data_IF_724144328228
#
_entry.id   IF_724144328228
#
_cell.length_a   1.000
_cell.length_b   1.000
_cell.length_c   1.000
_cell.angle_alpha   90.00
_cell.angle_beta   90.00
_cell.angle_gamma   90.00
#
_symmetry.space_group_name_H-M   'P 1'
#
loop_
_entity.id
_entity.type
_entity.pdbx_description
1 polymer ?
#
# COMPACT_ATOMS: atom_id res chain seq x y z
N UNK A 1 27.50 19.30 -10.78
CA UNK A 1 25.97 18.57 -11.12
C UNK A 1 25.90 17.78 -11.55
N UNK A 2 24.98 16.79 -10.52
CA UNK A 2 24.46 15.37 -11.26
C UNK A 2 23.55 15.18 -11.69
N UNK A 3 23.39 14.85 -12.76
CA UNK A 3 21.86 14.87 -13.94
C UNK A 3 21.48 13.73 -12.86
N UNK A 4 20.07 13.90 -12.77
CA UNK A 4 18.79 12.53 -12.33
C UNK A 4 19.23 11.53 -12.96
N UNK A 5 19.53 10.89 -12.61
CA UNK A 5 19.20 9.34 -13.37
C UNK A 5 17.54 9.03 -13.25
N UNK A 6 17.37 8.82 -14.53
CA UNK A 6 16.19 8.19 -14.80
C UNK A 6 15.81 6.74 -14.69
N UNK A 7 16.64 5.90 -14.31
CA UNK A 7 16.32 4.94 -13.26
C UNK A 7 15.14 4.55 -12.64
N UNK A 8 14.32 3.82 -13.31
CA UNK A 8 13.11 3.30 -12.30
C UNK A 8 14.01 2.25 -11.25
N UNK A 9 13.45 3.05 -10.02
CA UNK A 9 14.29 2.43 -8.88
C UNK A 9 13.04 1.83 -7.81
N UNK A 10 13.26 0.67 -7.49
CA UNK A 10 12.51 0.06 -6.20
C UNK A 10 13.24 0.34 -5.26
N UNK A 11 12.60 0.33 -3.76
CA UNK A 11 13.19 0.63 -2.62
C UNK A 11 12.36 0.12 -1.46
N UNK A 12 13.52 -0.56 -0.52
CA UNK A 12 13.04 -1.27 0.38
C UNK A 12 13.42 -0.99 1.90
N UNK A 13 13.33 -0.43 2.62
CA UNK A 13 13.77 -0.04 3.51
C UNK A 13 13.37 -0.82 5.13
N UNK A 14 14.66 -1.22 5.63
CA UNK A 14 13.92 -2.18 6.75
C UNK A 14 14.74 -0.90 8.18
N UNK A 15 13.81 -0.76 9.05
CA UNK A 15 13.92 -0.19 10.36
C UNK A 15 13.81 -1.44 11.53
N UNK A 16 14.73 -0.93 13.05
CA UNK A 16 14.52 -1.43 14.53
C UNK A 16 13.18 -1.61 14.57
N UNK A 17 12.65 -2.25 15.59
CA UNK A 17 11.84 -1.67 16.83
C UNK A 17 12.48 -1.19 17.71
N UNK A 18 12.48 -0.20 18.45
CA UNK A 18 12.88 0.60 19.52
C UNK A 18 12.75 -0.08 20.61
N UNK A 19 13.56 -0.97 21.46
CA UNK A 19 13.10 -1.50 22.54
C UNK A 19 12.20 -0.15 23.18
N UNK A 20 10.84 -0.77 24.06
CA UNK A 20 10.07 0.25 25.17
C UNK A 20 9.60 1.34 24.22
N UNK A 21 8.36 1.06 24.71
CA UNK A 21 6.95 1.85 24.14
C UNK A 21 6.86 2.49 22.49
N UNK A 22 5.62 1.60 21.97
CA UNK A 22 5.56 1.45 20.94
C UNK A 22 5.45 3.07 20.27
N UNK A 23 6.30 3.22 19.37
CA UNK A 23 6.49 4.61 18.55
C UNK A 23 5.16 4.43 17.91
N UNK A 24 4.58 5.06 17.96
CA UNK A 24 3.29 5.57 17.06
C UNK A 24 3.75 5.88 15.99
N UNK A 25 2.84 5.15 14.92
CA UNK A 25 3.03 5.05 13.60
C UNK A 25 3.80 6.70 12.98
N UNK A 26 4.75 7.01 12.43
CA UNK A 26 4.56 7.90 11.63
C UNK A 26 3.39 8.82 11.17
N UNK A 27 3.07 10.12 11.53
CA UNK A 27 2.77 11.18 11.24
C UNK A 27 3.20 11.67 10.07
N UNK A 28 2.64 11.57 9.16
CA UNK A 28 3.18 12.52 7.63
C UNK A 28 2.43 13.32 7.22
N UNK A 29 1.34 13.82 8.03
CA UNK A 29 0.58 14.77 7.95
C UNK A 29 1.13 16.48 7.88
N UNK A 30 1.99 16.24 9.08
CA UNK A 30 2.44 17.67 9.06
C UNK A 30 3.65 17.93 7.70
N UNK A 31 4.36 16.65 7.49
CA UNK A 31 5.34 17.21 6.05
C UNK A 31 4.52 17.49 4.76
N UNK A 32 2.99 16.60 5.06
CA UNK A 32 2.65 16.47 3.21
C UNK A 32 1.76 17.95 3.31
N UNK A 33 1.28 18.72 4.22
CA UNK A 33 0.60 19.82 4.46
C UNK A 33 1.77 20.97 4.33
N UNK A 34 3.56 20.68 4.91
CA UNK A 34 4.56 21.74 4.77
C UNK A 34 5.00 21.90 3.18
N UNK A 35 4.05 20.43 2.35
CA UNK A 35 4.74 20.57 0.77
C UNK A 35 3.33 20.52 -0.08
N UNK A 36 2.60 21.05 0.62
CA UNK A 36 0.95 21.97 0.21
C UNK A 36 0.32 20.37 -0.66
N UNK A 37 0.84 19.41 -0.19
CA UNK A 37 -0.30 18.16 -0.78
C UNK A 37 -1.56 17.84 -0.02
N UNK A 38 -2.37 16.93 -0.10
CA UNK A 38 -3.17 16.48 0.44
C UNK A 38 -2.69 15.36 1.19
N UNK A 39 -3.99 14.97 2.56
CA UNK A 39 -4.12 14.24 3.57
C UNK A 39 -5.44 13.93 3.36
N UNK A 40 -5.72 12.49 3.18
CA UNK A 40 -6.98 11.82 3.37
C UNK A 40 -7.10 10.63 3.99
N UNK A 41 -7.72 11.46 5.21
CA UNK A 41 -8.16 10.48 6.52
C UNK A 41 -8.97 9.42 6.03
N UNK A 42 -8.57 8.21 5.92
CA UNK A 42 -10.05 7.11 6.03
C UNK A 42 -9.89 6.51 7.93
N UNK A 43 -11.12 6.86 8.49
CA UNK A 43 -11.49 6.49 9.60
C UNK A 43 -13.12 6.57 10.20
N UNK A 44 -13.30 5.50 10.40
CA UNK A 44 -15.00 5.16 10.71
C UNK A 44 -15.27 6.72 11.02
N UNK A 45 -14.91 7.47 11.75
CA UNK A 45 -15.54 8.95 11.95
C UNK A 45 -15.13 9.89 10.61
N UNK A 46 -14.13 9.33 9.76
CA UNK A 46 -14.10 10.46 8.68
C UNK A 46 -15.56 10.91 7.54
N UNK A 47 -15.54 11.85 7.36
CA UNK A 47 -16.44 12.28 5.92
C UNK A 47 -16.01 12.12 4.72
N UNK A 48 -14.45 11.85 4.89
CA UNK A 48 -13.85 11.86 3.43
C UNK A 48 -13.78 9.96 3.34
N UNK A 49 -14.30 9.82 2.21
CA UNK A 49 -14.59 8.60 1.53
C UNK A 49 -13.82 8.65 -0.20
N UNK A 50 -13.29 7.16 -0.17
CA UNK A 50 -12.61 6.23 -1.05
C UNK A 50 -13.36 5.59 -1.63
N UNK A 51 -14.10 5.36 -2.79
CA UNK A 51 -14.79 3.92 -3.84
C UNK A 51 -13.73 3.29 -4.18
N UNK A 52 -13.96 2.13 -3.82
CA UNK A 52 -12.95 0.89 -4.14
C UNK A 52 -13.17 0.42 -5.67
N UNK A 53 -14.28 0.76 -5.85
CA UNK A 53 -15.13 0.35 -7.61
C UNK A 53 -15.01 1.74 -8.54
N UNK A 54 -13.75 3.27 -7.71
CA UNK A 54 -13.54 3.87 -9.18
C UNK A 54 -12.32 3.59 -9.78
N UNK A 55 -12.51 3.36 -11.29
CA UNK A 55 -12.08 2.82 -12.28
C UNK A 55 -11.25 4.06 -13.24
N UNK A 56 -10.45 3.85 -13.64
CA UNK A 56 -9.14 5.19 -14.29
C UNK A 56 -9.23 4.67 -15.48
N UNK A 57 -9.80 5.53 -16.70
CA UNK A 57 -10.14 5.18 -17.80
C UNK A 57 -8.63 5.46 -18.87
N UNK A 58 -7.73 5.37 -18.22
CA UNK A 58 -6.68 5.90 -18.79
C UNK A 58 -5.42 4.97 -18.43
N UNK A 59 -5.86 3.78 -19.03
CA UNK A 59 -4.99 3.16 -19.60
C UNK A 59 -4.74 2.41 -21.05
N UNK A 60 -3.64 2.06 -21.17
CA UNK A 60 -3.10 1.76 -22.45
C UNK A 60 -3.73 1.13 -23.23
N UNK A 61 -3.95 1.13 -24.80
CA UNK A 61 -4.45 0.35 -25.44
C UNK A 61 -4.62 -1.40 -25.64
N UNK A 62 -3.47 -1.43 -24.77
CA UNK A 62 -3.41 -3.30 -24.57
C UNK A 62 -3.85 -3.34 -23.14
N UNK A 63 -4.45 -2.76 -22.28
CA UNK A 63 -4.89 -3.36 -20.71
C UNK A 63 -6.62 -3.05 -20.88
N UNK A 64 -7.36 -3.85 -20.88
CA UNK A 64 -8.61 -3.94 -20.70
C UNK A 64 -9.14 -3.18 -19.15
N UNK A 65 -9.15 -2.29 -18.82
CA UNK A 65 -9.88 -1.37 -17.74
C UNK A 65 -10.29 -2.13 -16.16
N UNK A 66 -11.38 -2.31 -17.45
CA UNK A 66 -12.67 -3.69 -16.86
C UNK A 66 -11.93 -5.05 -15.76
N UNK A 67 -11.36 -5.48 -16.33
CA UNK A 67 -10.32 -6.63 -16.30
C UNK A 67 -9.47 -6.64 -15.57
N UNK A 68 -9.06 -5.64 -15.01
CA UNK A 68 -7.69 -5.11 -13.80
C UNK A 68 -9.00 -4.69 -12.51
N UNK A 69 -9.74 -3.85 -12.96
CA UNK A 69 -10.49 -3.56 -11.56
C UNK A 69 -11.21 -5.12 -11.34
N UNK A 70 -12.07 -5.98 -12.11
CA UNK A 70 -12.52 -7.13 -11.86
C UNK A 70 -11.63 -7.97 -10.95
N UNK A 71 -10.37 -8.52 -11.02
CA UNK A 71 -9.16 -8.56 -10.22
C UNK A 71 -8.70 -7.97 -9.22
N UNK A 72 -9.10 -6.56 -9.07
CA UNK A 72 -9.18 -6.10 -7.90
C UNK A 72 -9.63 -6.32 -6.75
N UNK A 73 -11.31 -6.48 -7.58
CA UNK A 73 -12.91 -6.90 -6.75
C UNK A 73 -12.78 -8.08 -6.43
N UNK A 74 -12.14 -9.29 -7.01
CA UNK A 74 -12.26 -10.66 -6.77
C UNK A 74 -10.47 -10.35 -5.26
N UNK A 75 -10.15 -9.57 -5.82
CA UNK A 75 -8.81 -9.75 -4.37
C UNK A 75 -9.41 -9.05 -3.49
N UNK A 76 -10.61 -8.05 -3.09
CA UNK A 76 -11.20 -7.43 -2.54
C UNK A 76 -12.33 -8.44 -1.74
N UNK A 77 -13.20 -8.91 -2.34
CA UNK A 77 -14.32 -10.11 -2.29
C UNK A 77 -13.16 -11.35 -1.81
N UNK A 78 -12.48 -11.61 -1.63
CA UNK A 78 -11.17 -13.04 -1.09
C UNK A 78 -10.88 -12.84 0.15
N UNK A 79 -10.31 -11.48 0.23
CA UNK A 79 -10.19 -10.89 1.48
C UNK A 79 -11.64 -10.62 2.42
N UNK A 80 -12.42 -10.21 2.13
CA UNK A 80 -13.91 -10.35 3.31
C UNK A 80 -14.64 -11.80 3.23
N UNK A 81 -14.41 -12.47 1.88
CA UNK A 81 -15.49 -13.73 1.84
C UNK A 81 -14.46 -14.98 2.28
N UNK A 82 -13.64 -14.92 1.51
CA UNK A 82 -12.91 -16.17 1.12
C UNK A 82 -12.15 -16.95 2.69
N UNK A 83 -11.97 -16.49 3.54
CA UNK A 83 -11.11 -16.94 4.89
C UNK A 83 -9.90 -17.79 4.37
N UNK A 84 -9.62 -18.94 5.12
CA UNK A 84 -8.34 -19.45 4.66
C UNK A 84 -7.74 -20.37 3.50
N UNK A 85 -9.64 -20.58 2.96
CA UNK A 85 -9.23 -21.05 1.43
C UNK A 85 -9.35 -20.38 0.33
N UNK A 86 -9.66 -19.24 0.60
CA UNK A 86 -9.96 -18.26 -0.47
C UNK A 86 -11.71 -18.83 -1.42
N UNK A 87 -11.83 -17.95 -2.39
CA UNK A 87 -13.18 -17.95 -3.29
C UNK A 87 -13.01 -18.97 -3.97
N UNK A 88 -13.91 -19.97 -3.83
CA UNK A 88 -14.66 -20.50 -4.61
C UNK A 88 -14.57 -20.68 -6.10
N UNK A 89 -14.41 -21.53 -7.06
CA UNK A 89 -14.03 -21.37 -8.12
C UNK A 89 -15.70 -20.63 -8.78
N UNK A 90 -16.88 -20.95 -8.63
CA UNK A 90 -18.02 -20.02 -8.67
C UNK A 90 -18.35 -19.07 -8.29
N UNK A 91 -17.69 -18.86 -7.17
CA UNK A 91 -17.62 -17.52 -6.43
C UNK A 91 -17.14 -16.79 -7.16
N UNK A 92 -15.81 -16.46 -7.35
CA UNK A 92 -15.14 -15.76 -8.77
C UNK A 92 -15.64 -15.66 -9.88
N UNK A 93 -16.56 -16.56 -10.41
CA UNK A 93 -17.44 -16.99 -11.78
C UNK A 93 -18.66 -15.75 -11.58
N UNK A 94 -19.07 -15.91 -10.52
CA UNK A 94 -20.22 -14.97 -10.18
C UNK A 94 -19.76 -13.72 -9.60
N UNK A 95 -18.69 -13.21 -9.36
CA UNK A 95 -18.66 -11.76 -8.75
C UNK A 95 -17.79 -10.92 -10.12
N UNK A 96 -17.34 -12.04 -11.45
CA UNK A 96 -16.37 -11.15 -12.32
C UNK A 96 -18.02 -10.93 -12.74
N UNK A 97 -18.97 -11.88 -13.49
CA UNK A 97 -20.28 -11.37 -14.17
C UNK A 97 -20.81 -10.27 -13.81
N UNK A 98 -20.83 -10.34 -11.85
CA UNK A 98 -21.91 -9.38 -11.34
C UNK A 98 -21.34 -7.60 -11.67
N UNK A 99 -19.67 -7.87 -11.99
CA UNK A 99 -18.65 -6.34 -11.80
C UNK A 99 -18.46 -6.07 -13.23
N UNK A 100 -19.13 -7.10 -14.38
CA UNK A 100 -19.02 -7.04 -15.80
C UNK A 100 -20.68 -6.07 -15.88
N UNK A 101 -21.65 -6.41 -15.16
CA UNK A 101 -23.10 -5.94 -15.17
C UNK A 101 -22.88 -4.45 -14.77
N UNK A 102 -22.41 -4.39 -13.58
CA UNK A 102 -22.42 -3.16 -12.76
C UNK A 102 -21.46 -1.65 -13.63
N UNK A 103 -20.93 -2.02 -14.27
CA UNK A 103 -20.18 -1.41 -15.07
C UNK A 103 -20.69 -0.52 -16.44
N UNK A 104 -21.71 -1.50 -16.69
CA UNK A 104 -22.59 -1.29 -18.32
C UNK A 104 -22.96 0.28 -18.23
N UNK A 105 -23.28 0.69 -17.19
CA UNK A 105 -24.09 2.09 -17.64
C UNK A 105 -23.20 3.32 -17.17
N UNK A 106 -21.68 2.82 -16.80
CA UNK A 106 -20.63 3.92 -16.62
C UNK A 106 -19.70 3.76 -18.11
N UNK A 107 -19.58 2.94 -18.50
CA UNK A 107 -19.37 2.76 -20.00
C UNK A 107 -19.90 3.33 -20.82
N UNK A 108 -21.58 2.82 -20.57
CA UNK A 108 -22.26 3.58 -21.30
C UNK A 108 -22.05 5.68 -21.79
N UNK A 109 -22.08 5.66 -19.93
CA UNK A 109 -22.02 7.60 -19.86
C UNK A 109 -21.16 7.66 -19.07
N UNK A 110 -19.66 8.00 -19.11
CA UNK A 110 -18.46 7.82 -17.88
C UNK A 110 -18.67 9.12 -17.45
N UNK A 111 -19.65 9.04 -16.44
CA UNK A 111 -20.04 10.39 -15.41
C UNK A 111 -19.90 9.40 -13.94
N UNK A 112 -19.13 10.93 -13.49
CA UNK A 112 -19.26 10.35 -11.69
C UNK A 112 -20.62 10.13 -10.99
N UNK A 113 -21.87 10.20 -11.43
CA UNK A 113 -23.29 9.73 -11.02
C UNK A 113 -23.16 8.03 -11.13
N UNK A 114 -22.65 7.30 -12.27
CA UNK A 114 -22.65 6.37 -13.22
C UNK A 114 -22.05 5.31 -12.86
N UNK A 115 -21.05 5.99 -11.73
CA UNK A 115 -19.54 4.67 -11.10
C UNK A 115 -20.10 4.33 -10.04
N UNK A 116 -20.43 2.78 -10.38
CA UNK A 116 -20.45 2.19 -9.05
C UNK A 116 -19.90 1.93 -7.96
N UNK A 117 -20.70 1.17 -6.86
CA UNK A 117 -20.40 1.15 -5.38
C UNK A 117 -20.38 -0.02 -5.31
N UNK A 118 -20.08 -0.20 -3.68
CA UNK A 118 -19.93 -1.65 -3.36
C UNK A 118 -21.32 -2.05 -2.99
N UNK A 119 -22.81 -1.35 -3.04
CA UNK A 119 -24.19 -1.43 -2.75
C UNK A 119 -24.49 -1.88 -4.24
N UNK A 120 -24.23 -1.47 -5.06
CA UNK A 120 -24.56 -2.09 -6.75
C UNK A 120 -23.73 -3.53 -6.91
N UNK A 121 -22.90 -4.03 -6.08
CA UNK A 121 -22.32 -4.79 -6.58
C UNK A 121 -23.11 -6.21 -5.60
N UNK A 122 -23.71 -5.54 -4.61
CA UNK A 122 -24.08 -6.56 -3.69
C UNK A 122 -25.21 -6.40 -4.01
N UNK A 123 -26.37 -5.55 -4.58
CA UNK A 123 -27.63 -5.89 -5.07
C UNK A 123 -27.62 -6.59 -6.57
N UNK A 124 -26.30 -6.04 -7.21
CA UNK A 124 -26.50 -7.61 -8.40
C UNK A 124 -25.73 -8.98 -8.09
N UNK A 125 -25.53 -9.38 -7.15
CA UNK A 125 -25.25 -10.55 -6.29
C UNK A 125 -26.57 -11.16 -5.81
N UNK A 126 -27.07 -10.44 -5.49
CA UNK A 126 -28.60 -10.62 -4.42
C UNK A 126 -29.59 -10.96 -6.01
N UNK A 127 -29.37 -10.26 -7.02
CA UNK A 127 -30.11 -10.63 -8.26
C UNK A 127 -29.71 -12.00 -8.71
N UNK A 128 -28.84 -12.82 -8.20
CA UNK A 128 -28.29 -14.01 -9.18
C UNK A 128 -29.10 -15.30 -8.48
N UNK A 129 -29.26 -15.96 -9.25
CA UNK A 129 -30.10 -17.24 -8.63
C UNK A 129 -29.00 -18.69 -7.94
N UNK A 130 -27.97 -18.65 -8.29
CA UNK A 130 -26.64 -19.15 -7.58
C UNK A 130 -26.82 -19.29 -5.95
N UNK A 131 -26.61 -19.97 -5.03
CA UNK A 131 -26.68 -19.94 -3.75
C UNK A 131 -25.09 -19.03 -3.20
N UNK A 132 -23.88 -19.32 -4.24
CA UNK A 132 -22.30 -18.62 -3.87
C UNK A 132 -22.77 -16.92 -4.43
N UNK A 133 -23.72 -16.98 -4.72
CA UNK A 133 -24.01 -15.31 -5.04
C UNK A 133 -24.33 -15.05 -3.55
N UNK A 134 -25.47 -15.47 -3.26
CA UNK A 134 -26.15 -15.28 -1.99
C UNK A 134 -25.40 -15.20 -0.81
N UNK A 135 -23.93 -16.16 -0.63
CA UNK A 135 -23.22 -16.10 0.20
C UNK A 135 -22.06 -15.06 0.46
N UNK A 136 -21.48 -14.44 -1.02
CA UNK A 136 -20.85 -13.84 -1.19
C UNK A 136 -21.48 -11.97 -0.84
N UNK A 137 -23.08 -11.87 -1.24
CA UNK A 137 -23.33 -11.05 -1.27
C UNK A 137 -23.67 -10.65 0.93
N UNK A 138 -24.04 -12.20 1.48
CA UNK A 138 -24.41 -11.91 3.33
C UNK A 138 -22.90 -11.51 3.44
N UNK A 139 -21.82 -11.80 3.07
CA UNK A 139 -20.55 -11.63 4.10
C UNK A 139 -20.23 -10.70 3.38
N UNK A 140 -20.81 -9.29 2.43
CA UNK A 140 -20.34 -8.24 1.82
C UNK A 140 -21.63 -7.05 2.83
N UNK A 141 -22.27 -7.66 3.51
CA UNK A 141 -23.67 -7.08 3.86
C UNK A 141 -22.94 -5.93 5.01
N UNK A 142 -21.97 -6.81 5.76
CA UNK A 142 -21.47 -5.60 6.77
C UNK A 142 -20.89 -4.50 6.47
N UNK A 143 -19.92 -4.36 5.00
CA UNK A 143 -19.21 -3.47 4.31
C UNK A 143 -20.78 -2.66 3.65
N UNK A 144 -21.59 -3.06 3.50
CA UNK A 144 -22.49 -2.26 2.26
C UNK A 144 -23.91 -1.37 3.62
N UNK A 145 -23.94 -2.11 4.52
CA UNK A 145 -25.75 -2.05 5.18
C UNK A 145 -25.29 -1.82 6.70
N UNK A 146 -23.98 -2.42 7.48
CA UNK A 146 -23.75 -2.63 8.17
C UNK A 146 -22.70 -1.72 9.17
N UNK A 147 -22.23 -2.32 9.99
CA UNK A 147 -20.99 -1.06 10.56
C UNK A 147 -19.78 -0.98 10.08
N UNK A 148 -19.22 -1.56 9.32
CA UNK A 148 -18.27 -1.30 8.65
C UNK A 148 -18.42 -1.24 7.04
N UNK A 149 -19.52 -0.15 6.91
CA UNK A 149 -19.76 0.52 5.47
C UNK A 149 -18.96 1.93 4.93
N UNK A 150 -17.83 1.74 5.63
CA UNK A 150 -16.68 3.07 5.10
C UNK A 150 -16.49 2.94 3.55
N UNK A 151 -16.40 2.18 2.97
CA UNK A 151 -16.15 2.00 1.01
C UNK A 151 -17.48 1.95 0.74
N UNK A 152 -18.72 1.80 0.96
CA UNK A 152 -20.17 2.13 0.17
C UNK A 152 -20.06 3.45 0.11
N UNK A 153 -19.00 4.35 -0.27
CA UNK A 153 -19.68 5.44 -0.79
C UNK A 153 -18.74 5.85 -1.90
N UNK A 154 -19.45 7.13 -2.71
CA UNK A 154 -18.64 7.51 -4.07
C UNK A 154 -17.12 8.68 -3.64
N UNK A 155 -16.57 8.82 -4.09
CA UNK A 155 -15.13 9.56 -3.90
C UNK A 155 -15.55 10.78 -4.02
N UNK A 156 -15.32 11.68 -2.72
CA UNK A 156 -15.50 13.05 -2.38
C UNK A 156 -14.28 13.67 -2.16
N UNK A 157 -13.40 12.74 -2.28
CA UNK A 157 -11.73 13.90 -2.03
C UNK A 157 -11.10 14.00 -3.49
N UNK A 158 -10.20 14.66 -3.36
CA UNK A 158 -9.19 15.22 -4.39
C UNK A 158 -7.83 14.33 -4.49
N UNK A 159 -8.10 13.34 -5.09
CA UNK A 159 -7.23 12.11 -4.92
C UNK A 159 -5.76 12.99 -6.32
N UNK A 160 -5.99 14.01 -6.76
CA UNK A 160 -5.27 13.98 -8.20
C UNK A 160 -3.79 15.11 -7.61
N UNK A 161 -3.93 15.92 -6.46
CA UNK A 161 -2.77 16.68 -5.63
C UNK A 161 -1.18 15.66 -6.15
N UNK A 162 -0.33 16.24 -6.14
CA UNK A 162 0.71 15.67 -7.11
C UNK A 162 1.86 15.00 -5.20
N UNK A 163 1.08 15.77 -4.25
CA UNK A 163 1.51 14.84 -3.08
C UNK A 163 0.43 14.66 -2.07
N UNK A 164 -0.53 13.17 -2.29
CA UNK A 164 -0.92 12.76 -1.22
C UNK A 164 -0.79 11.25 -0.63
N UNK A 165 -1.30 11.86 1.09
CA UNK A 165 -1.18 10.50 1.70
C UNK A 165 -2.20 10.11 2.74
N UNK A 166 -2.32 8.86 2.38
CA UNK A 166 -3.61 7.87 2.80
C UNK A 166 -3.42 7.98 4.01
N UNK A 167 -4.14 8.71 5.32
CA UNK A 167 -3.66 8.31 6.53
C UNK A 167 -4.64 7.12 6.85
N UNK A 168 -4.28 5.94 7.43
CA UNK A 168 -5.23 4.82 7.97
C UNK A 168 -5.28 4.22 9.09
N UNK A 169 -4.53 4.93 9.85
CA UNK A 169 -4.00 4.60 11.22
C UNK A 169 -5.15 4.45 11.94
N UNK A 170 -6.26 5.15 12.16
CA UNK A 170 -7.60 4.81 12.61
C UNK A 170 -8.32 4.14 12.71
N UNK A 171 -8.05 2.61 11.47
CA UNK A 171 -8.65 1.75 10.98
C UNK A 171 -8.86 0.28 11.86
N UNK A 172 -9.14 0.39 12.29
CA UNK A 172 -9.70 -1.15 13.30
C UNK A 172 -8.89 -2.77 12.28
N UNK A 173 -8.27 -2.75 12.79
CA UNK A 173 -7.26 -4.37 13.03
C UNK A 173 -8.08 -4.76 11.30
N UNK A 174 -9.39 -5.07 11.14
CA UNK A 174 -9.71 -5.92 10.04
C UNK A 174 -10.39 -4.80 8.70
N UNK A 175 -10.50 -3.73 8.79
CA UNK A 175 -10.78 -2.29 8.15
C UNK A 175 -9.52 -2.05 7.87
N UNK A 176 -8.26 -2.31 8.37
CA UNK A 176 -6.85 -2.14 7.88
C UNK A 176 -6.39 -2.26 6.60
N UNK A 177 -6.58 -3.60 6.56
CA UNK A 177 -6.06 -4.69 5.51
C UNK A 177 -7.05 -4.12 4.39
N UNK A 178 -7.91 -4.16 4.34
CA UNK A 178 -9.26 -3.91 3.02
C UNK A 178 -8.51 -2.01 2.59
N UNK A 179 -8.63 -1.42 3.61
CA UNK A 179 -7.95 -0.06 3.58
C UNK A 179 -6.63 -0.18 2.91
N UNK A 180 -5.76 -0.69 3.17
CA UNK A 180 -4.33 -1.18 2.51
C UNK A 180 -4.18 -1.00 0.42
N UNK A 181 -5.86 -2.48 0.99
CA UNK A 181 -5.64 -2.84 -0.52
C UNK A 181 -6.39 -1.91 -1.64
N UNK A 182 -7.40 -1.10 -0.51
CA UNK A 182 -8.02 -0.19 -1.49
C UNK A 182 -6.79 0.83 -1.80
N UNK A 183 -6.24 1.52 -1.10
CA UNK A 183 -5.07 2.57 -1.37
C UNK A 183 -4.02 1.92 -2.41
N UNK A 184 -3.60 0.85 -2.59
CA UNK A 184 -2.90 0.14 -3.50
C UNK A 184 -3.34 0.34 -4.81
N UNK A 185 -4.97 0.04 -5.28
CA UNK A 185 -5.38 -0.14 -6.39
C UNK A 185 -5.49 1.92 -6.42
N UNK A 186 -5.77 2.68 -5.88
CA UNK A 186 -5.99 4.16 -6.34
C UNK A 186 -4.69 4.55 -6.86
N UNK A 187 -3.01 3.72 -5.84
CA UNK A 187 -1.99 4.10 -6.64
C UNK A 187 -1.69 3.64 -7.61
N UNK A 188 -2.21 2.48 -8.00
CA UNK A 188 -1.79 1.78 -9.26
C UNK A 188 -2.80 2.88 -10.61
N UNK A 189 -4.16 3.05 -10.28
CA UNK A 189 -5.11 4.01 -10.69
C UNK A 189 -3.74 5.60 -11.27
N UNK A 190 -3.09 5.52 -10.07
CA UNK A 190 -2.55 7.28 -10.66
C UNK A 190 -1.23 6.91 -11.14
N UNK A 191 -0.47 5.71 -10.75
CA UNK A 191 0.61 4.92 -11.77
C UNK A 191 0.60 5.32 -13.32
N UNK A 192 -0.80 4.56 -13.62
CA UNK A 192 -1.62 4.24 -15.07
C UNK A 192 -1.59 5.49 -15.43
N UNK A 193 -2.21 6.43 -14.96
CA UNK A 193 -2.72 8.29 -15.06
C UNK A 193 -1.61 9.36 -15.84
N UNK A 194 -0.48 8.65 -14.74
CA UNK A 194 0.75 9.38 -14.64
C UNK A 194 1.73 8.92 -15.84
N UNK A 195 1.85 7.42 -16.17
CA UNK A 195 2.23 6.77 -17.34
C UNK A 195 2.15 7.59 -18.71
N UNK A 196 1.10 7.56 -19.18
CA UNK A 196 0.24 8.23 -19.96
C UNK A 196 1.01 10.06 -20.57
N UNK A 197 0.94 10.39 -19.17
CA UNK A 197 1.45 11.85 -19.20
C UNK A 197 2.80 11.74 -19.56
N UNK A 198 3.84 10.57 -19.64
CA UNK A 198 5.56 10.55 -19.03
C UNK A 198 5.82 10.90 -17.90
N UNK A 199 5.22 10.90 -16.59
CA UNK A 199 5.56 11.27 -15.29
C UNK A 199 5.67 10.14 -14.43
N UNK A 200 6.39 9.83 -13.64
CA UNK A 200 6.90 9.11 -12.64
C UNK A 200 5.95 8.53 -11.79
N UNK A 201 5.48 8.08 -10.90
CA UNK A 201 4.67 8.15 -9.40
C UNK A 201 5.79 7.26 -8.60
N UNK A 202 5.64 7.74 -7.22
CA UNK A 202 6.69 7.66 -6.09
C UNK A 202 5.85 7.08 -5.15
N UNK A 203 5.70 5.77 -5.03
CA UNK A 203 4.91 5.17 -3.59
C UNK A 203 5.53 4.25 -2.61
N UNK A 204 5.40 5.21 -1.49
CA UNK A 204 5.83 5.18 -0.14
C UNK A 204 4.92 4.40 1.33
N UNK A 205 5.14 2.92 1.12
CA UNK A 205 4.10 2.07 1.95
C UNK A 205 4.87 1.83 3.18
N UNK A 206 4.14 2.52 4.33
CA UNK A 206 5.09 2.34 6.47
C UNK A 206 4.26 0.83 6.96
N UNK A 207 4.79 0.48 7.55
CA UNK A 207 4.84 -1.05 7.42
C UNK A 207 4.49 -1.86 6.45
N UNK A 208 4.67 -2.35 5.66
CA UNK A 208 4.40 -2.82 4.55
C UNK A 208 3.91 -4.34 4.66
N UNK A 209 4.98 -4.75 5.92
CA UNK A 209 4.13 -6.15 6.12
C UNK A 209 2.99 -6.51 6.26
N UNK A 210 2.23 -5.32 6.98
CA UNK A 210 0.72 -5.81 7.34
C UNK A 210 0.00 -6.69 5.55
N UNK A 211 0.44 -6.14 4.53
CA UNK A 211 -0.05 -6.31 3.25
C UNK A 211 0.29 -7.86 2.90
N UNK A 212 1.75 -8.32 3.68
CA UNK A 212 2.42 -9.62 3.46
C UNK A 212 2.36 -10.53 4.28
N UNK A 213 1.28 -10.51 5.18
CA UNK A 213 0.80 -11.55 6.45
C UNK A 213 -0.33 -12.34 5.16
N UNK A 214 -1.18 -12.62 4.43
CA UNK A 214 -2.04 -13.06 4.06
C UNK A 214 -1.52 -13.20 2.40
N UNK A 215 -1.82 -14.39 2.20
CA UNK A 215 -1.15 -14.46 1.15
C UNK A 215 -1.90 -14.05 -0.19
N UNK A 216 -3.27 -13.90 -0.42
CA UNK A 216 -4.15 -12.93 -1.26
C UNK A 216 -3.70 -11.61 -1.36
N UNK A 217 -3.73 -10.54 -0.51
CA UNK A 217 -3.16 -9.59 -0.29
C UNK A 217 -1.97 -9.15 -0.55
N UNK A 218 -0.86 -10.45 0.15
CA UNK A 218 0.67 -10.64 -0.19
C UNK A 218 0.99 -10.76 -1.86
N UNK A 219 -0.01 -11.26 -2.93
CA UNK A 219 -0.03 -12.14 -4.43
C UNK A 219 -0.33 -10.84 -4.64
N UNK A 220 -1.43 -10.00 -4.59
CA UNK A 220 -1.54 -8.47 -5.38
C UNK A 220 -0.50 -7.86 -5.11
N UNK A 221 -0.80 -7.69 -3.64
CA UNK A 221 0.90 -6.27 -3.74
C UNK A 221 2.46 -6.66 -4.77
N UNK A 222 2.62 -8.49 -4.69
CA UNK A 222 3.48 -8.02 -5.28
C UNK A 222 3.42 -7.89 -7.27
N UNK A 223 2.56 -8.26 -7.18
CA UNK A 223 2.44 -8.75 -9.01
C UNK A 223 1.90 -6.67 -9.04
N UNK A 224 1.73 -5.83 -8.16
CA UNK A 224 1.69 -4.18 -8.46
C UNK A 224 2.75 -4.25 -8.64
N UNK A 225 3.98 -4.57 -7.37
CA UNK A 225 5.17 -4.38 -7.04
C UNK A 225 6.27 -4.33 -8.58
N UNK A 226 6.25 -5.68 -9.16
CA UNK A 226 6.02 -5.74 -10.91
C UNK A 226 5.89 -4.85 -11.66
N UNK A 227 4.87 -5.07 -11.63
CA UNK A 227 4.20 -3.38 -12.70
C UNK A 227 4.59 -2.26 -12.75
N UNK A 228 4.62 -1.76 -11.48
CA UNK A 228 4.87 -0.52 -11.70
C UNK A 228 6.62 -0.24 -11.35
N UNK A 229 7.57 -1.29 -11.74
CA UNK A 229 8.99 -1.03 -12.65
C UNK A 229 8.34 -1.10 -13.81
N UNK A 230 7.95 -1.13 -14.55
CA UNK A 230 7.32 -1.42 -16.45
C UNK A 230 6.80 0.00 -16.68
N UNK A 231 5.51 0.63 -15.39
CA UNK A 231 4.82 1.60 -15.71
C UNK A 231 5.16 3.03 -15.24
N UNK A 232 6.70 3.15 -15.00
CA UNK A 232 7.14 4.70 -14.51
C UNK A 232 6.76 4.67 -12.94
N UNK A 233 6.09 3.76 -11.90
CA UNK A 233 6.01 3.57 -10.49
C UNK A 233 7.44 3.31 -10.28
N UNK A 234 7.68 3.87 -9.19
CA UNK A 234 8.67 3.56 -7.70
C UNK A 234 8.52 3.47 -6.31
N UNK A 235 8.15 2.02 -6.33
CA UNK A 235 7.10 1.65 -5.04
C UNK A 235 8.20 1.29 -3.65
N UNK A 236 8.27 2.06 -2.60
CA UNK A 236 9.53 2.36 -1.52
C UNK A 236 8.24 1.57 -0.54
N UNK A 237 8.91 0.25 0.19
CA UNK A 237 8.14 -0.57 1.32
C UNK A 237 9.07 -0.50 2.58
N UNK A 238 8.63 0.35 3.23
CA UNK A 238 9.02 0.52 5.18
C UNK A 238 8.51 -0.59 5.90
N UNK A 239 9.38 -1.37 6.86
CA UNK A 239 8.71 -1.97 7.83
C UNK A 239 9.78 -2.14 8.93
N UNK A 240 9.33 -2.44 9.90
CA UNK A 240 10.09 -2.65 11.49
C UNK A 240 10.14 -4.47 11.60
N UNK A 241 8.91 -4.91 11.28
CA UNK A 241 8.97 -6.27 11.47
C UNK A 241 9.49 -7.11 10.08
N UNK A 242 10.92 -7.82 10.52
CA UNK A 242 11.27 -8.19 9.24
C UNK A 242 11.19 -9.63 9.38
N UNK A 243 10.56 -9.83 10.53
CA UNK A 243 10.21 -11.77 10.60
C UNK A 243 9.10 -11.86 10.16
N UNK A 244 8.23 -10.97 10.45
CA UNK A 244 6.78 -11.40 10.19
C UNK A 244 6.67 -10.93 8.34
N UNK A 245 7.63 -10.02 7.97
CA UNK A 245 8.12 -10.08 6.73
C UNK A 245 8.29 -11.12 5.89
N UNK A 246 9.51 -11.53 6.02
CA UNK A 246 10.54 -13.03 5.58
C UNK A 246 9.57 -14.69 6.10
N UNK A 247 8.39 -14.29 6.61
CA UNK A 247 7.44 -15.20 6.78
C UNK A 247 6.61 -15.91 5.42
N UNK A 248 6.37 -14.50 4.02
CA UNK A 248 5.68 -15.05 3.49
C UNK A 248 6.72 -15.25 2.19
N UNK A 249 6.29 -16.52 1.29
CA UNK A 249 7.05 -16.88 0.19
C UNK A 249 7.15 -15.52 -0.82
N UNK A 250 5.91 -14.57 -0.92
CA UNK A 250 5.47 -13.58 -1.88
C UNK A 250 6.88 -12.46 -1.42
N UNK A 251 7.38 -12.48 -0.57
CA UNK A 251 8.32 -11.31 0.11
C UNK A 251 9.94 -11.41 -0.56
N UNK A 252 10.32 -12.48 -1.04
CA UNK A 252 11.22 -13.17 -1.84
C UNK A 252 11.31 -12.49 -3.21
N UNK A 253 9.91 -12.13 -3.82
CA UNK A 253 9.71 -11.86 -4.95
C UNK A 253 10.03 -10.31 -4.93
N UNK A 254 10.02 -9.59 -4.01
CA UNK A 254 9.74 -8.39 -3.81
C UNK A 254 11.52 -8.09 -3.45
N UNK A 255 12.15 -8.27 -2.55
CA UNK A 255 13.69 -7.92 -2.55
C UNK A 255 14.42 -8.53 -3.87
N UNK A 256 14.00 -9.84 -4.51
CA UNK A 256 14.81 -9.84 -5.81
C UNK A 256 13.98 -8.73 -7.04
N UNK A 257 13.29 -8.29 -6.93
CA UNK A 257 12.53 -7.09 -7.72
C UNK A 257 12.68 -5.61 -6.97
N UNK A 258 13.62 -5.40 -6.02
CA UNK A 258 14.05 -4.14 -5.24
C UNK A 258 15.64 -3.94 -5.73
N UNK A 259 15.85 -2.65 -6.54
CA UNK A 259 16.68 -2.22 -6.79
C UNK A 259 17.72 -2.07 -5.93
N UNK A 260 17.45 -1.15 -4.97
CA UNK A 260 17.72 -1.24 -3.57
C UNK A 260 17.19 -1.40 -2.68
N UNK A 261 18.16 -1.85 -1.14
CA UNK A 261 17.35 -2.12 0.15
C UNK A 261 18.53 -1.00 1.17
N UNK A 262 17.54 -0.67 2.18
CA UNK A 262 18.39 -0.19 2.87
C UNK A 262 17.98 -0.63 4.19
N UNK A 263 19.12 -1.24 4.88
CA UNK A 263 18.94 -2.20 6.22
C UNK A 263 19.92 -1.17 7.72
N UNK A 264 19.22 -0.30 8.32
CA UNK A 264 19.13 -0.16 9.45
C UNK A 264 19.70 -1.18 10.47
N UNK A 265 19.67 -0.68 11.84
CA UNK A 265 20.30 -1.31 12.76
C UNK A 265 18.99 -2.58 13.01
N UNK A 266 19.50 -3.98 13.19
CA UNK A 266 18.23 -5.04 13.23
C UNK A 266 18.62 -5.40 14.73
N UNK A 267 16.92 -6.17 14.76
CA UNK A 267 16.77 -7.02 16.09
C UNK A 267 17.60 -8.08 16.15
N UNK A 268 18.45 -8.66 17.15
CA UNK A 268 19.07 -10.02 17.87
C UNK A 268 18.58 -11.33 16.75
N UNK A 269 16.96 -11.59 16.70
CA UNK A 269 16.49 -12.42 16.06
C UNK A 269 16.17 -12.19 14.67
N UNK A 270 16.50 -11.45 13.86
CA UNK A 270 16.23 -11.04 12.64
C UNK A 270 17.41 -10.95 12.14
N UNK A 271 18.48 -10.75 12.26
CA UNK A 271 20.02 -10.57 11.46
C UNK A 271 20.28 -11.90 10.94
N UNK A 272 20.32 -13.20 11.75
CA UNK A 272 20.65 -14.40 11.41
C UNK A 272 19.42 -14.67 9.85
N UNK A 273 17.93 -14.57 10.06
CA UNK A 273 17.56 -14.58 8.64
C UNK A 273 17.52 -13.61 7.44
N UNK A 274 18.03 -12.64 7.94
CA UNK A 274 18.32 -11.58 7.00
C UNK A 274 19.40 -11.90 6.46
N UNK A 275 20.28 -12.19 7.12
CA UNK A 275 22.08 -12.34 6.70
C UNK A 275 21.93 -13.65 5.52
N UNK A 276 20.94 -14.81 6.26
CA UNK A 276 20.63 -16.19 5.20
C UNK A 276 20.61 -15.48 3.46
N UNK A 277 19.22 -14.40 3.60
CA UNK A 277 18.26 -13.96 2.80
C UNK A 277 18.82 -12.93 1.63
N UNK A 278 19.59 -12.66 2.56
CA UNK A 278 20.09 -11.20 1.77
C UNK A 278 21.68 -11.72 1.16
N UNK A 279 22.28 -12.62 1.81
CA UNK A 279 23.79 -13.48 1.44
C UNK A 279 24.38 -12.45 2.22
N UNK A 280 24.32 -12.25 3.02
CA UNK A 280 25.33 -10.94 3.90
C UNK A 280 26.51 -11.57 4.54
N UNK A 281 28.10 -10.91 4.62
CA UNK A 281 29.19 -12.00 5.31
C UNK A 281 28.68 -11.64 7.04
N UNK A 282 29.39 -12.15 7.77
CA UNK A 282 29.39 -11.41 8.97
C UNK A 282 29.95 -10.42 9.72
N UNK A 283 31.03 -9.72 8.70
CA UNK A 283 31.71 -8.85 9.31
C UNK A 283 30.84 -7.71 7.77
N UNK A 284 29.88 -7.90 7.37
CA UNK A 284 29.05 -6.81 6.83
C UNK A 284 27.75 -6.41 7.84
N UNK A 285 27.60 -7.69 7.97
CA UNK A 285 26.48 -7.89 9.68
C UNK A 285 26.66 -7.05 10.28
N UNK A 286 27.70 -6.79 11.03
CA UNK A 286 28.16 -6.30 12.01
C UNK A 286 27.90 -4.33 12.17
N UNK A 287 27.59 -4.42 11.05
CA UNK A 287 27.32 -2.58 10.36
C UNK A 287 26.03 -2.49 10.69
N UNK A 288 25.04 -3.95 11.03
CA UNK A 288 23.56 -3.45 11.58
C UNK A 288 23.39 -3.87 12.63
N UNK A 289 24.38 -4.72 13.19
CA UNK A 289 24.29 -5.09 14.91
C UNK A 289 24.15 -4.12 16.28
N UNK A 290 24.79 -2.60 15.68
CA UNK A 290 25.53 -2.15 16.61
C UNK A 290 25.51 -0.59 15.89
N UNK A 291 24.59 -0.33 14.61
CA UNK A 291 24.65 0.67 14.48
C UNK A 291 24.24 1.85 14.77
N UNK A 292 24.68 3.21 14.68
CA UNK A 292 23.59 4.12 15.08
C UNK A 292 22.30 4.58 14.42
N UNK A 293 21.76 5.79 14.92
CA UNK A 293 20.86 6.57 14.35
C UNK A 293 21.57 7.12 12.94
N UNK A 294 20.41 6.45 11.64
CA UNK A 294 20.95 7.15 10.22
C UNK A 294 22.34 5.92 10.37
N UNK A 295 22.94 5.01 10.24
CA UNK A 295 23.98 4.13 9.95
C UNK A 295 23.17 2.79 9.68
N UNK A 296 24.02 2.02 8.69
CA UNK A 296 23.46 0.73 8.62
C UNK A 296 23.89 0.36 6.89
N UNK A 297 23.18 -0.44 6.19
CA UNK A 297 24.01 -1.17 5.47
C UNK A 297 22.85 -0.70 4.15
N UNK A 298 23.56 -0.29 2.83
CA UNK A 298 22.97 -0.29 1.86
C UNK A 298 23.37 -0.86 0.50
N UNK A 299 22.29 -2.07 -0.15
CA UNK A 299 21.83 -2.65 -0.81
C UNK A 299 21.86 -1.87 -2.75
N UNK A 300 22.78 -1.96 -3.21
CA UNK A 300 22.31 -1.49 -4.82
C UNK A 300 22.68 -2.54 -5.75
N UNK A 301 21.56 -3.32 -6.46
CA UNK A 301 22.37 -3.95 -7.15
C UNK A 301 23.38 -5.59 -6.60
N UNK A 302 24.37 -5.67 -6.78
CA UNK A 302 25.73 -6.38 -6.49
C UNK A 302 26.30 -5.52 -5.64
N UNK A 303 26.33 -4.67 -4.81
CA UNK A 303 27.15 -3.87 -3.80
C UNK A 303 26.06 -3.83 -2.90
N UNK A 304 27.69 -3.77 -1.96
CA UNK A 304 27.28 -3.49 -0.47
C UNK A 304 28.11 -2.48 0.47
N UNK A 305 27.07 -1.45 0.88
CA UNK A 305 27.94 -0.68 1.47
C UNK A 305 27.68 -0.74 2.65
N UNK A 306 28.34 0.17 3.68
CA UNK A 306 28.07 0.58 5.10
C UNK A 306 27.76 2.09 4.83
N UNK A 307 27.16 2.83 5.38
CA UNK A 307 26.72 4.50 5.40
C UNK A 307 26.28 4.75 6.59
N UNK A 308 26.71 6.38 6.63
CA UNK A 308 26.30 6.49 7.60
C UNK A 308 25.61 8.42 6.95
N UNK A 309 24.68 8.23 7.56
CA UNK A 309 23.27 9.78 7.37
C UNK A 309 22.98 10.11 8.16
N UNK A 310 23.73 11.19 8.72
CA UNK A 310 23.06 11.78 10.06
C UNK A 310 21.98 12.74 9.77
N UNK A 311 20.67 12.60 9.92
CA UNK A 311 20.36 13.49 9.16
C UNK A 311 20.45 15.07 10.18
N UNK A 312 20.34 16.61 9.83
CA UNK A 312 20.70 17.72 10.56
C UNK A 312 19.52 17.84 11.50
N UNK A 313 19.92 17.94 12.93
CA UNK A 313 19.20 18.32 13.52
C UNK A 313 17.98 19.73 13.59
N UNK A 314 19.13 20.77 13.18
CA UNK A 314 18.43 21.94 12.86
C UNK A 314 17.69 22.18 11.98
N UNK A 315 17.77 21.58 11.02
CA UNK A 315 16.52 21.59 9.98
C UNK A 315 15.26 21.73 10.44
N UNK A 316 14.40 22.64 9.49
CA UNK A 316 12.79 22.40 9.71
C UNK A 316 12.03 21.09 9.54
N UNK A 317 12.66 20.32 8.55
CA UNK A 317 12.34 19.10 8.26
C UNK A 317 12.48 18.09 9.30
N UNK A 318 13.66 17.92 9.95
CA UNK A 318 13.74 17.21 11.79
C UNK A 318 12.60 17.33 12.61
N UNK A 319 12.51 18.83 12.65
CA UNK A 319 11.35 18.64 13.52
C UNK A 319 10.21 18.81 13.23
N UNK A 320 9.98 18.83 11.86
CA UNK A 320 8.60 18.53 11.66
C UNK A 320 8.06 16.40 11.54
N UNK A 321 9.83 15.89 11.63
CA UNK A 321 9.47 14.67 11.18
C UNK A 321 9.87 13.73 12.60
N UNK A 322 10.30 14.38 13.46
CA UNK A 322 10.82 13.99 14.78
C UNK A 322 9.85 13.34 15.36
N UNK A 323 9.97 12.05 16.26
CA UNK A 323 9.06 11.46 16.70
C UNK A 323 9.38 11.41 18.34
N UNK A 324 10.77 11.79 18.84
CA UNK A 324 11.78 11.87 19.70
C UNK A 324 10.48 12.71 21.11
N UNK A 325 9.99 12.18 21.57
CA UNK A 325 8.95 13.26 22.80
C UNK A 325 9.55 14.05 23.55
N UNK A 326 10.80 14.12 23.50
CA UNK A 326 11.46 15.36 24.40
C UNK A 326 11.66 16.48 23.33
N UNK A 327 11.71 16.34 22.00
CA UNK A 327 11.62 17.33 20.87
C UNK A 327 10.56 17.83 20.29
N UNK A 328 9.63 16.80 20.46
CA UNK A 328 7.78 17.34 20.29
C UNK A 328 7.59 18.47 20.49
N UNK A 329 7.97 18.43 22.19
CA UNK A 329 7.16 19.33 23.16
C UNK A 329 8.06 21.26 22.94
N UNK A 330 9.29 20.95 22.06
CA UNK A 330 9.60 22.22 21.87
C UNK A 330 9.26 23.03 20.27
N UNK A 331 8.52 22.09 19.62
CA UNK A 331 8.24 22.78 18.37
C UNK A 331 6.92 23.38 18.40
N UNK A 332 5.51 22.72 20.02
CA UNK A 332 4.40 23.05 20.07
C UNK A 332 4.36 24.72 20.36
N UNK A 333 5.39 25.20 20.40
CA UNK A 333 4.96 26.48 21.28
C UNK A 333 6.40 27.59 21.04
N UNK A 334 5.93 27.59 19.13
CA UNK A 334 5.97 29.00 18.72
C UNK A 334 5.61 29.24 17.39
#
# INVERSE_FOLDING_TARGET
>A
MLEPYDGKLSRTVLRREGGGNTADPADYSPLVNRLKGQVIKISPNSTQFINPMDINANYSEEDNPLSLKADFILSLCELVVGGKEGLLPVEKTVIDRCVHLIYRKYFADPCPENMPILEDLYNALLQQDEKEAHHVATALEIYVKGSLNLFNHRTNVNVNNRIVCYDIKELGKQMKKLGMLIVQDQVWGRVTANRSSGKSTRYYMDEMHLLLKEEQTAAYSVEIWKRFRKWGGVPTGLTQNVKDLLSSREVENIFENSDMIIMLNQAAGDRQILAKQLNISPHQLSYVTHSGEGEGLLFFGNVILPFVDRFPTDLELYRIMTTKLGEVSEGAQK
#
